data_IF_364759145544
#
_entry.id   IF_364759145544
#
_cell.length_a   1.000
_cell.length_b   1.000
_cell.length_c   1.000
_cell.angle_alpha   90.00
_cell.angle_beta   90.00
_cell.angle_gamma   90.00
#
_symmetry.space_group_name_H-M   'P 1'
#
loop_
_entity.id
_entity.type
_entity.pdbx_description
1 polymer ?
#
# COMPACT_ATOMS: atom_id res chain seq x y z
N UNK A 1 -7.53 2.61 30.64
CA UNK A 1 -7.62 3.15 28.94
C UNK A 1 -7.83 1.88 27.75
N UNK A 2 -8.56 2.59 26.88
CA UNK A 2 -8.89 1.17 26.01
C UNK A 2 -7.89 1.33 25.36
N UNK A 3 -8.25 -0.10 24.73
CA UNK A 3 -6.82 -1.19 24.35
C UNK A 3 -6.89 -0.22 22.80
N UNK A 4 -7.53 0.18 22.18
CA UNK A 4 -7.62 0.81 20.78
C UNK A 4 -6.31 1.90 20.82
N UNK A 5 -6.63 2.73 22.00
CA UNK A 5 -5.90 3.69 22.02
C UNK A 5 -4.68 3.73 22.39
N UNK A 6 -4.23 2.58 23.92
CA UNK A 6 -3.12 2.10 23.83
C UNK A 6 -2.29 1.49 22.61
N UNK A 7 -2.82 0.97 21.66
CA UNK A 7 -2.55 0.85 20.10
C UNK A 7 -2.03 1.92 19.13
N UNK A 8 -2.87 3.18 19.21
CA UNK A 8 -2.69 3.98 18.78
C UNK A 8 -1.12 4.63 19.20
N UNK A 9 -1.37 4.89 20.38
CA UNK A 9 0.12 5.45 21.14
C UNK A 9 1.22 4.43 21.07
N UNK A 10 0.88 3.16 20.89
CA UNK A 10 2.48 2.49 20.02
C UNK A 10 2.51 2.72 19.14
N UNK A 11 1.60 2.36 17.87
CA UNK A 11 1.81 3.09 16.88
C UNK A 11 2.62 3.79 15.97
N UNK A 12 1.70 5.03 16.95
CA UNK A 12 2.63 6.76 17.21
C UNK A 12 4.11 6.95 16.94
N UNK A 13 4.53 5.85 18.64
CA UNK A 13 5.54 6.05 18.93
C UNK A 13 6.91 5.54 18.16
N UNK A 14 6.55 4.05 17.68
CA UNK A 14 7.43 3.39 16.20
C UNK A 14 7.54 4.00 15.20
N UNK A 15 6.63 4.81 14.69
CA UNK A 15 6.45 5.76 13.83
C UNK A 15 7.38 7.00 13.51
N UNK A 16 6.90 7.57 14.83
CA UNK A 16 7.51 8.84 14.96
C UNK A 16 8.96 8.41 15.41
N UNK A 17 9.78 7.54 16.09
CA UNK A 17 11.09 6.77 16.02
C UNK A 17 11.76 6.69 14.37
N UNK A 18 11.07 5.64 13.34
CA UNK A 18 11.15 5.27 12.20
C UNK A 18 11.44 6.85 11.46
N UNK A 19 10.65 7.87 11.55
CA UNK A 19 10.36 8.88 10.76
C UNK A 19 11.68 10.14 11.14
N UNK A 20 11.80 9.89 12.75
CA UNK A 20 12.82 10.81 13.03
C UNK A 20 14.25 10.18 12.71
N UNK A 21 14.76 8.71 12.50
CA UNK A 21 15.95 8.63 12.19
C UNK A 21 16.19 8.45 11.10
N UNK A 22 15.14 8.02 10.20
CA UNK A 22 15.25 8.30 8.18
C UNK A 22 15.57 9.82 7.97
N UNK A 23 14.66 10.61 8.41
CA UNK A 23 15.61 12.47 8.70
C UNK A 23 16.94 12.53 9.23
N UNK A 24 17.48 12.00 9.90
CA UNK A 24 18.89 11.77 10.03
C UNK A 24 19.43 10.93 9.01
N UNK A 25 19.14 10.46 8.16
CA UNK A 25 19.75 9.68 7.14
C UNK A 25 19.47 10.56 5.82
N UNK A 26 18.77 11.39 5.87
CA UNK A 26 18.80 12.36 4.33
C UNK A 26 20.11 12.77 3.76
N UNK A 27 20.60 12.40 2.45
CA UNK A 27 21.53 13.08 2.28
C UNK A 27 22.19 14.44 2.14
N UNK A 28 23.16 15.19 2.72
CA UNK A 28 23.62 16.58 2.41
C UNK A 28 23.22 16.91 0.99
N UNK A 29 22.87 17.70 0.63
CA UNK A 29 22.27 18.04 -0.76
C UNK A 29 23.96 18.46 -1.42
N UNK A 30 24.51 17.86 -2.13
CA UNK A 30 25.66 17.86 -2.62
C UNK A 30 24.41 18.10 -4.44
N UNK A 31 24.16 19.40 -4.88
CA UNK A 31 23.70 19.28 -6.12
C UNK A 31 23.97 19.17 -7.49
N UNK A 32 25.54 18.58 -7.52
CA UNK A 32 26.43 19.14 -8.68
C UNK A 32 26.67 17.33 -9.49
N UNK A 33 25.82 16.74 -8.51
CA UNK A 33 25.84 15.09 -9.39
C UNK A 33 23.94 14.38 -10.11
N UNK A 34 24.28 14.23 -11.25
CA UNK A 34 23.42 14.34 -12.01
C UNK A 34 22.31 13.10 -12.12
N UNK A 35 22.94 12.24 -11.61
CA UNK A 35 22.68 10.34 -11.51
C UNK A 35 22.73 9.77 -9.82
N UNK A 36 21.56 10.51 -9.13
CA UNK A 36 21.79 10.25 -7.56
C UNK A 36 20.73 9.13 -7.38
N UNK A 37 21.19 8.00 -7.29
CA UNK A 37 20.05 6.52 -7.39
C UNK A 37 19.24 7.06 -6.21
N UNK A 38 19.13 7.44 -5.17
CA UNK A 38 18.06 8.42 -3.89
C UNK A 38 17.31 9.12 -4.45
N UNK A 39 17.39 10.16 -5.89
CA UNK A 39 16.55 10.70 -6.58
C UNK A 39 16.20 10.21 -7.66
N UNK A 40 14.96 9.79 -7.63
CA UNK A 40 13.99 9.58 -9.02
C UNK A 40 13.45 10.05 -9.69
N UNK A 41 13.76 9.87 -10.89
CA UNK A 41 12.88 11.16 -12.17
C UNK A 41 11.36 10.28 -12.74
N UNK A 42 10.54 11.12 -12.97
CA UNK A 42 9.40 10.80 -13.48
C UNK A 42 9.79 11.14 -15.05
N UNK A 43 9.07 10.19 -16.18
CA UNK A 43 8.95 10.85 -17.30
C UNK A 43 8.48 9.74 -18.34
N UNK A 44 8.19 10.07 -19.14
CA UNK A 44 7.80 9.15 -20.47
C UNK A 44 8.10 8.49 -21.84
N UNK A 45 8.17 7.50 -22.23
CA UNK A 45 8.95 7.15 -23.34
C UNK A 45 7.86 7.83 -24.82
N UNK A 46 8.81 8.52 -25.36
CA UNK A 46 8.71 9.04 -26.84
C UNK A 46 8.75 8.17 -27.98
N UNK A 47 8.16 7.80 -28.57
CA UNK A 47 8.41 6.48 -29.87
C UNK A 47 8.43 7.39 -31.34
N UNK A 48 9.70 7.78 -31.77
CA UNK A 48 9.65 8.57 -32.82
C UNK A 48 10.27 7.48 -34.04
N UNK A 49 8.93 7.41 -35.00
CA UNK A 49 9.43 6.86 -36.71
C UNK A 49 9.95 7.63 -37.38
N UNK A 50 11.54 7.23 -37.72
CA UNK A 50 12.24 8.02 -38.96
C UNK A 50 11.87 7.31 -39.91
N UNK A 51 12.42 7.47 -41.14
CA UNK A 51 12.42 6.74 -42.24
C UNK A 51 13.54 7.63 -42.96
N UNK A 52 14.22 6.71 -43.61
CA UNK A 52 15.61 7.01 -44.46
C UNK A 52 15.29 6.09 -45.80
N UNK A 53 15.11 6.97 -46.93
CA UNK A 53 15.19 6.06 -47.99
C UNK A 53 16.27 6.68 -49.31
N UNK A 54 16.70 6.00 -49.89
CA UNK A 54 17.89 6.78 -50.76
C UNK A 54 17.10 7.18 -51.49
N UNK A 55 17.46 8.65 -52.15
CA UNK A 55 17.55 9.53 -52.92
C UNK A 55 17.00 9.48 -54.11
N UNK A 56 16.90 8.29 -54.74
CA UNK A 56 15.55 8.02 -55.86
C UNK A 56 15.18 6.51 -55.97
N UNK A 57 14.75 6.10 -54.72
CA UNK A 57 13.83 4.93 -54.02
C UNK A 57 12.30 5.38 -54.36
N UNK A 58 11.71 4.87 -55.35
CA UNK A 58 10.71 4.45 -55.26
C UNK A 58 9.67 4.43 -53.96
N UNK A 59 8.57 4.50 -53.10
CA UNK A 59 7.86 4.67 -52.43
C UNK A 59 7.38 2.99 -52.09
N UNK A 60 7.85 1.82 -53.07
CA UNK A 60 7.83 0.97 -52.75
C UNK A 60 8.93 0.05 -52.80
N UNK A 61 10.46 0.57 -53.06
CA UNK A 61 11.71 -0.44 -53.27
C UNK A 61 12.34 -0.92 -52.33
N UNK A 62 12.79 -1.84 -52.29
CA UNK A 62 13.52 -2.60 -50.92
C UNK A 62 14.52 -2.04 -50.59
N UNK A 63 14.97 -1.05 -49.76
CA UNK A 63 16.06 0.01 -49.36
C UNK A 63 15.49 1.07 -48.52
N UNK A 64 14.22 1.41 -48.29
CA UNK A 64 14.04 2.44 -47.04
C UNK A 64 14.16 1.86 -46.36
N UNK A 65 14.83 2.36 -44.91
CA UNK A 65 14.56 1.47 -43.60
C UNK A 65 14.07 2.92 -42.72
N UNK A 66 13.20 2.15 -41.83
CA UNK A 66 12.20 2.57 -40.63
C UNK A 66 13.14 2.56 -39.60
N UNK A 67 13.69 3.45 -39.08
CA UNK A 67 14.52 3.68 -37.89
C UNK A 67 13.33 3.90 -36.35
N UNK A 68 13.66 3.26 -35.80
CA UNK A 68 12.80 3.45 -34.83
C UNK A 68 13.55 4.03 -33.35
N UNK A 69 13.38 5.47 -32.42
CA UNK A 69 14.18 5.63 -31.88
C UNK A 69 13.23 5.71 -30.47
N UNK A 70 13.63 5.48 -29.30
CA UNK A 70 12.70 5.58 -27.98
C UNK A 70 13.90 6.69 -27.43
N UNK A 71 13.17 7.99 -27.05
CA UNK A 71 13.36 9.14 -25.66
C UNK A 71 12.74 9.27 -24.84
N UNK A 72 13.75 9.03 -23.91
CA UNK A 72 12.71 9.13 -22.26
C UNK A 72 13.00 10.24 -22.11
N UNK A 73 11.65 11.24 -22.10
CA UNK A 73 11.33 12.54 -21.90
C UNK A 73 11.06 12.85 -20.51
N UNK A 74 12.19 13.28 -19.51
CA UNK A 74 11.39 13.46 -17.92
C UNK A 74 10.39 14.98 -17.79
N UNK A 75 9.83 14.56 -16.45
CA UNK A 75 8.93 15.74 -16.48
C UNK A 75 8.94 15.70 -14.92
N UNK A 76 9.43 15.19 -13.84
CA UNK A 76 9.77 15.27 -12.75
C UNK A 76 11.51 14.76 -12.16
N UNK A 77 12.26 15.57 -11.83
CA UNK A 77 13.13 15.30 -11.29
C UNK A 77 13.62 15.45 -10.35
N UNK A 78 15.00 15.03 -9.75
CA UNK A 78 15.27 15.29 -8.20
C UNK A 78 14.12 14.73 -6.93
N UNK A 79 13.29 13.47 -6.97
CA UNK A 79 12.28 13.30 -5.83
C UNK A 79 13.05 12.11 -5.07
N UNK A 80 13.47 12.89 -3.90
CA UNK A 80 14.25 12.31 -2.81
C UNK A 80 13.47 10.81 -2.29
N UNK A 81 14.13 9.89 -2.38
CA UNK A 81 12.94 8.74 -2.19
C UNK A 81 13.14 8.44 -0.38
N UNK A 82 14.43 9.00 0.44
CA UNK A 82 14.40 8.93 1.70
C UNK A 82 13.28 9.47 2.07
N UNK A 83 13.45 10.57 1.55
CA UNK A 83 12.32 11.82 2.07
C UNK A 83 10.87 11.28 1.79
N UNK A 84 10.47 11.35 0.89
CA UNK A 84 9.32 10.45 0.80
C UNK A 84 8.74 9.47 1.76
N UNK A 85 10.02 8.62 2.16
CA UNK A 85 9.68 7.68 3.10
C UNK A 85 9.43 7.81 4.38
N UNK A 86 10.49 8.74 4.84
CA UNK A 86 10.47 9.58 6.54
C UNK A 86 9.21 10.29 5.91
N UNK A 87 8.36 10.93 5.18
CA UNK A 87 7.14 11.95 5.24
C UNK A 87 6.38 11.04 5.40
N UNK A 88 6.23 9.91 4.99
CA UNK A 88 4.92 8.50 4.71
C UNK A 88 4.99 8.05 6.28
N UNK A 89 6.27 8.31 6.97
CA UNK A 89 6.22 7.26 8.20
C UNK A 89 6.06 8.33 9.14
N UNK A 90 5.91 9.62 9.10
CA UNK A 90 5.73 11.14 9.87
C UNK A 90 3.97 11.21 9.49
N UNK A 91 3.46 11.40 8.63
CA UNK A 91 1.93 11.22 8.60
C UNK A 91 1.31 10.21 9.15
N UNK A 92 1.95 8.81 9.21
CA UNK A 92 1.50 7.57 10.15
C UNK A 92 1.60 8.18 11.22
N UNK A 93 2.34 8.42 11.98
CA UNK A 93 2.35 8.87 13.03
C UNK A 93 1.81 9.81 13.75
N UNK A 94 1.43 10.98 12.84
CA UNK A 94 0.65 12.06 13.06
C UNK A 94 -0.94 11.56 13.15
N UNK A 95 -1.46 10.88 12.00
CA UNK A 95 -2.86 9.99 12.23
C UNK A 95 -2.77 9.39 12.95
N UNK A 96 -1.79 8.54 13.79
CA UNK A 96 -2.25 7.76 15.19
C UNK A 96 -2.05 8.63 16.38
N UNK A 97 -1.76 9.61 16.15
CA UNK A 97 -1.57 10.62 17.49
C UNK A 97 -3.25 11.07 17.22
N UNK A 98 -3.48 11.39 15.79
CA UNK A 98 -4.94 12.20 15.97
C UNK A 98 -5.96 10.89 16.92
N UNK A 99 -5.91 9.45 16.02
CA UNK A 99 -6.42 8.78 16.81
C UNK A 99 -6.29 8.51 18.41
N UNK A 100 -5.29 8.81 18.51
CA UNK A 100 -4.76 8.20 19.95
C UNK A 100 -5.63 9.38 20.86
N UNK A 101 -5.58 10.63 20.46
CA UNK A 101 -6.17 12.05 21.24
C UNK A 101 -7.85 12.03 21.71
N UNK A 102 -8.58 11.15 19.93
CA UNK A 102 -9.19 11.24 19.74
C UNK A 102 -10.18 10.05 20.66
N UNK A 103 -9.78 9.16 20.85
CA UNK A 103 -10.23 7.83 21.90
C UNK A 103 -9.64 8.39 23.18
N UNK A 104 -9.11 9.28 23.42
CA UNK A 104 -8.31 9.46 25.07
C UNK A 104 -9.91 10.64 25.38
N UNK A 105 -9.87 11.33 24.47
CA UNK A 105 -10.21 12.84 24.64
C UNK A 105 -11.95 12.83 24.44
N UNK A 106 -12.55 12.08 23.59
CA UNK A 106 -13.68 12.21 22.74
C UNK A 106 -14.30 10.89 22.90
N UNK A 107 -13.92 9.76 23.68
CA UNK A 107 -14.49 8.02 23.49
C UNK A 107 -15.83 7.81 22.70
N UNK A 108 -16.79 8.65 23.28
CA UNK A 108 -18.29 8.46 22.67
C UNK A 108 -18.56 9.01 21.07
N UNK A 109 -17.95 9.79 20.70
CA UNK A 109 -17.87 10.02 19.44
C UNK A 109 -17.02 9.42 18.67
N UNK A 110 -16.06 8.64 18.94
CA UNK A 110 -15.21 7.51 18.31
C UNK A 110 -15.98 6.03 18.09
N UNK A 111 -16.74 6.06 19.54
CA UNK A 111 -17.44 4.53 19.19
C UNK A 111 -18.90 4.81 18.64
N UNK A 112 -19.40 6.02 18.30
CA UNK A 112 -20.36 6.08 17.58
C UNK A 112 -20.46 5.61 16.00
N UNK A 113 -21.75 5.31 15.85
CA UNK A 113 -21.85 5.05 14.16
C UNK A 113 -20.76 3.84 13.90
N UNK A 114 -20.85 2.53 14.19
CA UNK A 114 -19.68 1.53 14.27
C UNK A 114 -18.30 2.31 14.14
N UNK A 115 -17.81 3.37 14.12
CA UNK A 115 -16.17 3.70 14.53
C UNK A 115 -16.50 4.77 13.61
N UNK A 116 -17.28 5.73 12.84
CA UNK A 116 -17.10 6.13 11.44
C UNK A 116 -15.80 6.81 11.42
N UNK A 117 -15.59 7.45 12.66
CA UNK A 117 -14.36 8.12 12.55
C UNK A 117 -12.78 7.88 12.81
N UNK A 118 -13.08 6.41 13.24
CA UNK A 118 -11.74 6.03 13.00
C UNK A 118 -11.40 4.87 11.53
N UNK A 119 -12.41 4.71 10.87
CA UNK A 119 -12.47 4.38 9.73
C UNK A 119 -12.50 5.40 8.75
N UNK A 120 -12.93 6.66 8.90
CA UNK A 120 -12.64 7.73 8.17
C UNK A 120 -10.61 7.76 7.93
N UNK A 121 -11.00 7.96 9.16
CA UNK A 121 -9.04 8.55 9.64
C UNK A 121 -7.66 7.68 9.11
N UNK A 122 -8.49 6.25 9.08
CA UNK A 122 -7.96 5.26 8.20
C UNK A 122 -7.51 5.06 7.12
N UNK A 123 -8.96 5.33 6.42
CA UNK A 123 -8.89 5.38 4.65
C UNK A 123 -8.22 6.79 4.72
N UNK A 124 -8.71 7.82 5.18
CA UNK A 124 -7.56 9.17 4.33
C UNK A 124 -6.36 8.59 5.02
N UNK A 125 -5.72 8.29 5.87
CA UNK A 125 -4.31 8.37 6.01
C UNK A 125 -3.74 6.96 4.51
N UNK A 126 -4.29 6.22 4.96
CA UNK A 126 -3.76 4.84 3.67
C UNK A 126 -4.16 5.41 2.29
N UNK A 127 -5.22 6.61 1.96
CA UNK A 127 -5.05 6.99 0.57
C UNK A 127 -3.89 7.83 0.25
N UNK A 128 -3.22 8.58 1.70
CA UNK A 128 -2.14 9.40 1.43
C UNK A 128 -1.07 8.46 1.59
N UNK A 129 -0.76 7.39 2.76
CA UNK A 129 0.67 6.74 3.15
C UNK A 129 0.66 5.44 2.28
N UNK A 130 -0.38 4.95 2.11
CA UNK A 130 0.20 3.91 0.77
C UNK A 130 0.36 4.54 -0.27
N UNK A 131 0.09 5.02 -0.83
CA UNK A 131 0.18 5.91 -2.02
C UNK A 131 1.79 6.45 -1.85
N UNK A 132 2.58 6.99 -1.08
CA UNK A 132 3.74 7.70 -0.49
C UNK A 132 4.50 6.36 -0.55
N UNK A 133 4.29 5.24 0.01
CA UNK A 133 5.06 3.90 0.19
C UNK A 133 5.55 3.31 -1.23
N UNK A 134 4.21 3.77 -2.00
CA UNK A 134 3.80 2.51 -3.28
C UNK A 134 4.72 3.24 -4.16
N UNK A 135 4.87 4.27 -4.21
CA UNK A 135 5.36 5.42 -5.11
C UNK A 135 7.27 5.29 -4.89
N UNK A 136 7.54 5.20 -3.75
CA UNK A 136 8.98 5.09 -2.96
C UNK A 136 9.63 3.34 -3.47
N UNK A 137 8.78 2.62 -3.24
CA UNK A 137 8.92 1.36 -3.76
C UNK A 137 9.33 1.02 -5.19
N UNK A 138 8.05 2.17 -6.21
CA UNK A 138 8.54 1.65 -7.53
C UNK A 138 9.86 2.38 -7.81
N UNK A 139 10.30 3.68 -6.69
CA UNK A 139 11.48 3.87 -7.42
C UNK A 139 12.71 3.74 -7.45
N UNK A 140 12.78 2.73 -5.66
CA UNK A 140 13.41 2.04 -5.13
C UNK A 140 13.62 0.61 -6.19
N UNK A 141 13.06 0.42 -6.92
CA UNK A 141 12.52 -0.56 -7.90
C UNK A 141 13.35 -0.57 -9.09
N UNK A 142 13.43 0.95 -9.19
CA UNK A 142 14.04 1.65 -10.75
C UNK A 142 12.98 2.23 -11.49
N UNK A 143 11.46 1.77 -10.72
CA UNK A 143 10.40 2.28 -11.68
C UNK A 143 10.23 3.97 -12.04
N UNK A 144 10.31 4.42 -13.70
CA UNK A 144 10.54 5.97 -13.57
C UNK A 144 9.30 6.18 -14.89
N UNK A 145 8.15 5.56 -14.97
CA UNK A 145 7.29 5.69 -15.75
C UNK A 145 6.02 6.58 -15.05
N UNK A 146 5.24 7.68 -15.39
CA UNK A 146 4.90 8.75 -15.17
C UNK A 146 3.45 8.39 -15.11
N UNK A 147 2.76 8.07 -16.55
CA UNK A 147 1.71 6.89 -16.14
C UNK A 147 1.33 5.72 -15.43
N UNK A 148 2.50 4.59 -15.18
CA UNK A 148 2.29 3.56 -14.20
C UNK A 148 2.32 5.18 -12.88
N UNK A 149 2.73 5.62 -12.58
CA UNK A 149 2.92 6.70 -10.96
C UNK A 149 1.64 6.96 -10.60
N UNK A 150 0.86 7.81 -12.26
CA UNK A 150 -0.87 7.98 -12.39
C UNK A 150 -1.51 7.01 -12.15
N UNK A 151 -1.07 5.83 -12.43
CA UNK A 151 -2.06 4.68 -12.24
C UNK A 151 -2.05 4.15 -10.92
N UNK A 152 -0.77 4.05 -10.67
CA UNK A 152 -0.67 3.67 -8.57
C UNK A 152 -1.67 4.70 -8.30
N UNK A 153 -1.40 6.12 -8.11
CA UNK A 153 -2.00 7.50 -7.48
C UNK A 153 -3.94 7.10 -7.44
N UNK A 154 -4.40 7.09 -8.69
CA UNK A 154 -5.86 6.85 -8.75
C UNK A 154 -6.24 5.29 -8.43
N UNK A 155 -5.52 4.51 -8.78
CA UNK A 155 -5.90 3.07 -8.07
C UNK A 155 -6.03 3.03 -6.69
N UNK A 156 -4.81 3.75 -5.95
CA UNK A 156 -5.03 3.74 -4.34
C UNK A 156 -5.93 4.35 -4.17
N UNK A 157 -6.38 5.17 -4.64
CA UNK A 157 -7.71 6.08 -4.08
C UNK A 157 -9.07 6.00 -4.29
N UNK A 158 -8.32 5.22 -5.79
CA UNK A 158 -10.22 3.72 -5.85
C UNK A 158 -10.04 2.87 -4.52
N UNK A 159 -8.74 1.96 -4.26
CA UNK A 159 -8.89 1.16 -3.42
C UNK A 159 -9.49 1.92 -1.44
N UNK A 160 -8.74 2.16 -1.57
CA UNK A 160 -9.85 2.95 0.08
C UNK A 160 -11.26 3.80 -0.18
N UNK A 161 -11.35 4.30 -1.13
CA UNK A 161 -12.79 4.30 -1.16
C UNK A 161 -13.83 3.11 -1.04
N UNK A 162 -13.49 2.28 -1.86
CA UNK A 162 -13.79 0.79 -2.13
C UNK A 162 -13.99 0.59 -0.48
N UNK A 163 -12.65 0.66 0.17
CA UNK A 163 -12.53 -0.08 1.63
C UNK A 163 -13.75 0.81 2.65
N UNK A 164 -13.54 2.03 2.63
CA UNK A 164 -14.46 2.64 2.94
C UNK A 164 -15.89 2.19 3.23
N UNK A 165 -16.27 2.22 1.55
CA UNK A 165 -17.68 1.78 1.27
C UNK A 165 -18.12 0.33 2.00
N UNK A 166 -17.23 -0.76 1.75
CA UNK A 166 -17.11 -2.54 2.20
C UNK A 166 -17.73 -1.86 4.41
N UNK A 167 -16.63 -1.60 4.71
CA UNK A 167 -17.09 -0.83 5.73
C UNK A 167 -18.41 0.35 6.39
N UNK A 168 -19.09 1.11 5.29
CA UNK A 168 -20.12 1.68 5.32
C UNK A 168 -21.36 0.31 5.00
N UNK A 169 -21.08 -0.39 4.58
CA UNK A 169 -22.36 -1.51 3.69
C UNK A 169 -22.43 -2.45 5.20
N UNK A 170 -23.87 -2.51 5.22
CA UNK A 170 -24.40 -3.11 5.97
C UNK A 170 -24.80 -4.85 4.87
N UNK A 171 -25.13 -4.46 3.97
CA UNK A 171 -25.60 -6.15 2.80
C UNK A 171 -23.84 -6.55 2.65
N UNK A 172 -24.33 -7.63 2.95
CA UNK A 172 -23.15 -8.73 2.79
C UNK A 172 -22.62 -8.90 1.70
N UNK A 173 -23.51 -9.48 0.68
CA UNK A 173 -23.32 -9.33 -0.53
C UNK A 173 -22.50 -8.02 -1.56
N UNK A 174 -22.36 -6.78 -1.15
CA UNK A 174 -22.38 -5.79 -1.56
C UNK A 174 -20.42 -5.37 -1.17
N UNK A 175 -20.91 -6.25 0.25
CA UNK A 175 -19.66 -6.06 1.14
C UNK A 175 -18.46 -6.57 0.21
N UNK A 176 -18.64 -7.87 -0.40
CA UNK A 176 -17.83 -9.10 -1.23
C UNK A 176 -17.53 -8.43 -2.50
N UNK A 177 -18.51 -7.76 -3.23
CA UNK A 177 -18.37 -6.64 -4.34
C UNK A 177 -17.24 -6.13 -4.47
N UNK A 178 -17.81 -5.52 -3.63
CA UNK A 178 -16.57 -3.40 -3.23
C UNK A 178 -15.56 -4.30 -2.65
N UNK A 179 -15.24 -5.89 -1.76
CA UNK A 179 -13.91 -5.85 -1.56
C UNK A 179 -13.22 -6.89 -2.58
N UNK A 180 -13.94 -7.62 -3.26
CA UNK A 180 -13.47 -8.00 -4.70
C UNK A 180 -13.05 -6.94 -5.52
N UNK A 181 -13.66 -6.46 -6.08
CA UNK A 181 -13.37 -4.70 -6.85
C UNK A 181 -12.10 -4.45 -6.63
N UNK A 182 -11.95 -3.75 -5.42
CA UNK A 182 -10.88 -3.21 -4.80
C UNK A 182 -9.15 -3.94 -4.86
N UNK A 183 -9.71 -5.50 -4.44
CA UNK A 183 -8.41 -6.35 -4.76
C UNK A 183 -8.48 -6.44 -6.63
N UNK A 184 -9.31 -6.85 -7.05
CA UNK A 184 -8.75 -6.52 -8.50
C UNK A 184 -8.22 -5.32 -9.02
N UNK A 185 -8.78 -4.01 -8.52
CA UNK A 185 -7.43 -3.24 -9.05
C UNK A 185 -6.67 -3.18 -8.20
N UNK A 186 -6.17 -3.47 -6.97
CA UNK A 186 -5.03 -3.74 -6.42
C UNK A 186 -3.98 -4.60 -6.83
N UNK A 187 -4.48 -5.53 -7.57
CA UNK A 187 -3.01 -6.44 -8.47
C UNK A 187 -2.47 -6.01 -9.47
N UNK A 188 -3.24 -5.15 -10.10
CA UNK A 188 -2.23 -4.50 -11.21
C UNK A 188 -1.28 -3.74 -10.67
N UNK A 189 -2.03 -3.08 -9.35
CA UNK A 189 -0.75 -1.79 -9.31
C UNK A 189 0.65 -2.42 -8.25
N UNK A 190 -0.07 -3.56 -7.59
CA UNK A 190 1.37 -4.57 -7.37
C UNK A 190 1.80 -5.13 -8.30
N UNK A 191 1.34 -5.70 -9.22
CA UNK A 191 2.26 -6.16 -10.68
C UNK A 191 3.20 -5.12 -11.09
N UNK A 192 2.27 -3.96 -11.44
CA UNK A 192 3.48 -2.82 -12.16
C UNK A 192 4.80 -2.35 -11.44
N UNK A 193 4.55 -2.29 -9.89
CA UNK A 193 5.44 -2.11 -9.11
C UNK A 193 6.94 -3.24 -9.16
N UNK A 194 6.11 -4.21 -8.82
CA UNK A 194 7.47 -5.62 -8.56
C UNK A 194 7.69 -5.96 -9.63
N UNK A 195 6.70 -5.90 -10.83
CA UNK A 195 7.45 -6.30 -12.59
C UNK A 195 9.09 -5.51 -12.62
N UNK A 196 9.40 -4.31 -11.68
CA UNK A 196 10.83 -3.65 -12.13
C UNK A 196 11.80 -4.39 -11.36
N UNK A 197 11.72 -5.09 -10.26
CA UNK A 197 12.33 -5.77 -9.44
C UNK A 197 12.95 -6.98 -10.42
N UNK A 198 12.70 -7.61 -11.41
CA UNK A 198 13.65 -8.48 -11.94
C UNK A 198 14.17 -7.65 -13.02
N UNK A 199 14.31 -6.45 -13.58
CA UNK A 199 14.31 -5.89 -14.37
C UNK A 199 15.75 -4.91 -13.86
N UNK A 200 16.83 -5.40 -12.69
CA UNK A 200 17.49 -4.48 -11.71
C UNK A 200 18.34 -5.66 -11.73
N UNK A 201 19.13 -5.78 -12.78
CA UNK A 201 20.64 -6.41 -12.77
C UNK A 201 20.93 -6.77 -11.66
N UNK A 202 22.02 -7.91 -10.77
CA UNK A 202 22.99 -8.07 -9.31
C UNK A 202 22.14 -7.43 -8.42
N UNK A 203 21.27 -7.07 -7.81
CA UNK A 203 20.13 -6.37 -7.18
C UNK A 203 19.41 -7.66 -7.00
N UNK A 204 19.87 -8.55 -5.72
CA UNK A 204 19.19 -9.92 -5.21
C UNK A 204 17.95 -9.64 -4.36
N UNK A 205 17.90 -8.73 -4.21
CA UNK A 205 17.30 -7.99 -2.44
C UNK A 205 15.93 -7.10 -2.78
N UNK A 206 16.11 -6.57 -4.84
CA UNK A 206 14.60 -5.78 -5.50
C UNK A 206 13.72 -7.56 -5.22
N UNK A 207 14.18 -8.74 -5.24
CA UNK A 207 13.08 -9.26 -5.06
C UNK A 207 12.26 -9.72 -3.72
N UNK A 208 13.25 -9.64 -3.09
CA UNK A 208 12.77 -9.45 -1.25
C UNK A 208 11.91 -8.56 -1.03
N UNK A 209 12.38 -7.14 -1.39
CA UNK A 209 11.27 -6.30 -1.38
C UNK A 209 10.11 -6.03 -2.11
N UNK A 210 9.96 -6.71 -3.47
CA UNK A 210 8.60 -6.81 -3.69
C UNK A 210 7.67 -8.06 -3.65
N UNK A 211 8.37 -9.09 -3.09
CA UNK A 211 7.79 -10.40 -2.36
C UNK A 211 7.06 -9.74 -1.07
N UNK A 212 7.92 -8.57 -0.16
CA UNK A 212 7.62 -8.54 0.66
C UNK A 212 6.01 -7.63 0.30
N UNK A 213 6.43 -6.73 -0.29
CA UNK A 213 5.49 -5.26 -1.01
C UNK A 213 4.00 -6.47 -1.28
N UNK A 214 3.98 -7.49 -2.02
CA UNK A 214 3.06 -8.46 -2.51
C UNK A 214 2.47 -8.48 -1.02
N UNK A 215 2.93 -9.25 -0.52
CA UNK A 215 2.42 -9.94 0.58
C UNK A 215 1.49 -9.08 1.75
N UNK A 216 2.48 -8.75 2.26
CA UNK A 216 1.52 -7.12 2.58
C UNK A 216 0.91 -6.72 2.76
N UNK A 217 0.86 -6.14 1.41
CA UNK A 217 -0.56 -5.70 0.87
C UNK A 217 -1.61 -6.17 0.61
N UNK A 218 -1.59 -7.79 0.33
CA UNK A 218 -2.72 -8.41 0.30
C UNK A 218 -3.31 -8.93 1.84
N UNK A 219 -2.58 -8.58 2.39
CA UNK A 219 -2.67 -9.16 3.82
C UNK A 219 -4.35 -8.03 3.91
N UNK A 220 -4.33 -7.32 3.58
CA UNK A 220 -5.50 -5.98 3.90
C UNK A 220 -6.63 -6.75 3.61
N UNK A 221 -6.69 -6.69 2.54
CA UNK A 221 -7.77 -7.41 2.03
C UNK A 221 -7.96 -9.08 1.85
N UNK A 222 -6.68 -9.76 2.80
CA UNK A 222 -7.92 -10.58 3.34
C UNK A 222 -8.04 -10.49 4.82
N UNK A 223 -7.87 -9.47 5.54
CA UNK A 223 -7.53 -9.35 6.89
C UNK A 223 -9.56 -8.76 6.91
N UNK A 224 -9.65 -7.92 5.73
CA UNK A 224 -11.31 -7.31 5.64
C UNK A 224 -11.98 -7.96 5.05
N UNK A 225 -11.83 -9.37 4.59
CA UNK A 225 -12.31 -10.53 3.63
C UNK A 225 -12.85 -11.66 4.95
N UNK A 226 -11.81 -12.12 6.06
CA UNK A 226 -11.84 -12.61 6.92
C UNK A 226 -12.99 -12.31 8.09
N UNK A 227 -12.98 -10.90 8.22
CA UNK A 227 -13.54 -10.57 9.16
C UNK A 227 -15.10 -10.07 8.49
N UNK A 228 -15.02 -9.79 7.08
CA UNK A 228 -16.78 -10.03 6.65
C UNK A 228 -17.11 -11.41 6.66
N UNK A 229 -16.51 -12.07 6.86
CA UNK A 229 -16.32 -13.91 6.22
C UNK A 229 -17.27 -14.43 7.62
N UNK A 230 -16.17 -14.49 8.83
CA UNK A 230 -16.23 -15.29 9.45
C UNK A 230 -16.82 -14.74 10.70
N UNK A 231 -17.40 -15.12 11.51
CA UNK A 231 -17.80 -14.52 13.26
C UNK A 231 -16.69 -15.34 13.98
N UNK A 232 -16.19 -16.25 13.71
CA UNK A 232 -15.15 -16.58 14.61
C UNK A 232 -13.96 -15.90 14.64
N UNK A 233 -13.63 -15.04 13.45
CA UNK A 233 -12.48 -14.45 13.49
C UNK A 233 -12.64 -12.77 13.90
N UNK A 234 -14.07 -11.95 13.69
CA UNK A 234 -14.55 -11.22 14.76
C UNK A 234 -14.34 -11.59 16.29
N UNK A 235 -14.90 -12.41 16.60
CA UNK A 235 -14.94 -13.11 18.14
C UNK A 235 -13.02 -13.24 18.59
N UNK A 236 -11.84 -13.57 17.54
CA UNK A 236 -10.88 -13.39 17.74
C UNK A 236 -10.25 -12.10 17.50
N UNK A 237 -10.42 -11.44 16.77
CA UNK A 237 -9.31 -10.04 16.26
C UNK A 237 -10.70 -8.73 16.08
N UNK A 238 -10.16 -7.87 16.45
CA UNK A 238 -11.02 -6.35 16.42
C UNK A 238 -10.40 -5.54 14.85
N UNK A 239 -11.10 -5.50 14.52
CA UNK A 239 -10.99 -4.71 12.81
C UNK A 239 -10.19 -3.78 13.12
N UNK A 240 -10.15 -2.70 13.96
CA UNK A 240 -9.39 -2.01 13.83
C UNK A 240 -7.97 -2.40 14.17
N UNK A 241 -7.87 -2.85 15.24
CA UNK A 241 -6.82 -3.53 15.72
C UNK A 241 -6.01 -4.05 14.76
N UNK A 242 -6.64 -5.25 14.03
CA UNK A 242 -6.12 -5.50 12.89
C UNK A 242 -5.30 -4.74 11.72
N UNK A 243 -5.95 -3.89 11.77
CA UNK A 243 -5.17 -2.67 10.87
C UNK A 243 -4.35 -2.09 11.18
N UNK A 244 -4.23 -1.49 12.05
CA UNK A 244 -3.49 -0.53 13.10
C UNK A 244 -1.67 -1.58 12.72
N UNK A 245 -2.04 -2.81 13.17
CA UNK A 245 -1.11 -4.10 13.58
C UNK A 245 -0.87 -3.91 11.72
N UNK A 246 -1.19 -4.65 11.39
CA UNK A 246 -1.03 -4.52 9.64
C UNK A 246 0.03 -3.17 8.75
N UNK A 247 -0.43 -2.23 9.60
CA UNK A 247 -0.49 -0.70 8.58
C UNK A 247 0.36 -0.26 9.42
N UNK A 248 1.25 -0.77 10.82
CA UNK A 248 2.65 -0.56 11.49
C UNK A 248 3.85 -1.47 10.92
N UNK A 249 3.33 -3.20 10.50
CA UNK A 249 4.81 -4.08 10.17
C UNK A 249 4.27 -3.67 8.74
N UNK A 250 3.74 -3.46 8.00
CA UNK A 250 3.77 -3.06 6.39
C UNK A 250 4.46 -1.84 6.25
N UNK A 251 4.32 -0.62 6.95
CA UNK A 251 5.08 0.52 6.76
C UNK A 251 6.46 0.24 7.38
N UNK A 252 6.81 -0.10 8.70
CA UNK A 252 7.80 -0.36 9.36
C UNK A 252 8.33 -1.33 8.43
N UNK A 253 8.24 -2.41 8.04
CA UNK A 253 8.80 -3.55 7.30
C UNK A 253 8.96 -2.88 5.91
N UNK A 254 8.31 -2.20 5.27
CA UNK A 254 8.95 -2.36 3.77
C UNK A 254 9.23 -0.57 3.78
N UNK A 255 9.48 0.10 4.45
CA UNK A 255 10.36 1.36 4.86
C UNK A 255 11.91 1.03 4.66
N UNK A 256 11.73 0.28 5.94
CA UNK A 256 13.47 -0.62 6.23
C UNK A 256 14.35 -1.53 5.23
N UNK A 257 12.71 -1.76 4.45
CA UNK A 257 14.03 -2.80 3.02
C UNK A 257 14.29 -2.29 2.30
N UNK A 258 13.47 -0.86 1.70
CA UNK A 258 13.85 -0.56 0.80
C UNK A 258 15.01 0.78 0.97
N UNK A 259 15.06 1.37 1.96
CA UNK A 259 16.40 2.18 2.85
C UNK A 259 17.48 1.02 3.04
N UNK A 260 17.72 -0.47 3.46
CA UNK A 260 18.20 -1.15 3.33
C UNK A 260 19.07 -1.35 1.79
N UNK A 261 17.93 -1.14 0.65
CA UNK A 261 18.29 -1.77 -0.60
C UNK A 261 18.89 -0.63 -0.97
N UNK A 262 18.44 0.80 -0.55
CA UNK A 262 18.98 1.83 -1.19
C UNK A 262 20.61 2.20 -0.79
N UNK A 263 20.86 2.02 0.59
CA UNK A 263 21.92 1.80 1.34
C UNK A 263 23.30 0.74 0.60
N UNK A 264 22.60 -0.41 0.12
CA UNK A 264 23.61 -1.57 -0.28
C UNK A 264 23.76 -1.00 -1.41
N UNK A 265 22.85 -0.65 -2.33
CA UNK A 265 23.14 -0.05 -3.59
C UNK A 265 24.22 1.08 -3.67
N UNK A 266 23.98 2.05 -2.85
CA UNK A 266 25.29 3.18 -2.52
C UNK A 266 26.60 2.23 -2.00
N UNK A 267 26.97 1.31 -1.55
CA UNK A 267 27.96 0.43 -0.99
C UNK A 267 28.72 -0.16 -2.43
N UNK A 268 27.79 -0.67 -2.98
CA UNK A 268 28.20 -1.33 -3.82
C UNK A 268 28.44 -0.49 -5.20
N UNK A 269 28.14 0.42 -5.42
CA UNK A 269 28.26 1.47 -6.05
C UNK A 269 29.96 2.42 -5.83
N UNK A 270 30.41 2.14 -4.83
CA UNK A 270 31.49 2.60 -3.90
C UNK A 270 31.44 4.78 -3.56
N UNK A 271 29.61 5.03 -3.64
CA UNK A 271 29.41 6.02 -3.12
C UNK A 271 29.53 6.43 -2.05
N UNK A 272 30.25 7.36 -1.19
CA UNK A 272 30.08 7.55 -0.12
C UNK A 272 29.19 8.80 0.24
N UNK A 273 27.92 8.84 -0.31
CA UNK A 273 27.12 10.06 0.25
C UNK A 273 25.91 9.60 0.74
N UNK A 274 25.69 8.74 1.95
CA UNK A 274 24.75 8.59 3.09
C UNK A 274 25.33 8.60 4.30
N UNK A 275 25.04 9.16 5.28
CA UNK A 275 25.79 9.25 6.50
C UNK A 275 25.82 7.43 6.88
N UNK A 276 27.23 7.09 6.95
CA UNK A 276 27.41 5.84 6.79
C UNK A 276 26.79 4.70 8.28
N UNK A 277 25.99 3.92 7.96
CA UNK A 277 25.48 3.01 9.33
C UNK A 277 26.32 1.88 9.60
N UNK A 278 27.55 2.10 9.61
CA UNK A 278 28.73 1.67 10.00
C UNK A 278 29.43 0.70 8.81
N UNK A 279 31.13 0.68 8.67
CA UNK A 279 31.41 0.36 8.03
C UNK A 279 31.28 -1.03 7.59
N UNK A 280 31.49 -1.59 8.63
CA UNK A 280 30.89 -3.55 9.01
C UNK A 280 29.73 -3.81 8.92
N UNK A 281 28.69 -2.69 8.46
CA UNK A 281 27.40 -3.60 8.72
C UNK A 281 26.61 -4.51 7.65
N UNK A 282 26.55 -5.78 7.97
CA UNK A 282 25.89 -6.84 7.82
C UNK A 282 24.59 -6.59 7.00
N UNK A 283 24.48 -5.56 5.56
CA UNK A 283 23.51 -5.66 5.05
C UNK A 283 22.44 -7.06 4.53
N UNK A 284 23.21 -7.95 4.60
CA UNK A 284 22.13 -9.11 4.12
C UNK A 284 21.42 -9.73 5.88
N UNK A 285 22.35 -9.91 6.91
CA UNK A 285 21.78 -10.07 7.99
C UNK A 285 20.87 -8.88 8.45
N UNK A 286 21.40 -7.41 8.15
CA UNK A 286 19.81 -6.28 8.36
C UNK A 286 18.70 -6.96 7.47
N UNK A 287 18.40 -7.07 6.38
CA UNK A 287 17.51 -7.28 5.62
C UNK A 287 16.88 -8.49 6.17
N UNK A 288 17.59 -9.59 6.65
CA UNK A 288 16.80 -10.75 6.97
C UNK A 288 16.18 -10.45 8.35
N UNK A 289 16.80 -9.36 9.58
CA UNK A 289 16.44 -9.00 10.53
C UNK A 289 15.27 -8.17 10.13
N UNK A 290 15.18 -7.25 9.39
CA UNK A 290 13.62 -6.77 9.08
C UNK A 290 12.65 -7.51 8.91
N UNK A 291 12.89 -8.80 8.07
CA UNK A 291 11.89 -9.39 7.69
C UNK A 291 11.56 -10.30 8.89
N UNK A 292 11.93 -10.84 9.03
CA UNK A 292 12.19 -11.50 10.70
C UNK A 292 11.60 -10.71 11.58
N UNK A 293 11.76 -9.71 11.96
CA UNK A 293 11.02 -8.36 12.81
C UNK A 293 9.75 -8.12 12.50
N UNK A 294 9.89 -7.97 10.73
CA UNK A 294 8.20 -7.39 10.55
C UNK A 294 7.32 -9.12 10.67
N UNK A 295 7.73 -10.39 10.61
CA UNK A 295 6.67 -11.22 10.46
C UNK A 295 6.56 -11.61 11.91
N UNK A 296 7.56 -11.42 12.97
CA UNK A 296 7.76 -11.73 14.11
C UNK A 296 6.70 -10.68 15.27
N UNK A 297 6.45 -9.05 14.18
CA UNK A 297 5.25 -8.67 14.77
C UNK A 297 4.33 -8.72 14.20
N UNK A 298 3.97 -9.38 13.32
CA UNK A 298 2.60 -9.92 12.71
C UNK A 298 2.29 -10.91 13.51
N UNK A 299 2.90 -12.33 14.06
CA UNK A 299 2.80 -13.34 14.99
C UNK A 299 2.19 -13.26 16.00
N UNK A 300 3.34 -12.09 16.54
CA UNK A 300 3.49 -11.88 17.84
C UNK A 300 2.24 -10.56 18.63
N UNK A 301 2.58 -9.57 17.35
CA UNK A 301 1.33 -8.77 17.59
C UNK A 301 -0.05 -9.37 17.30
N UNK A 302 -0.21 -9.78 16.51
CA UNK A 302 -1.56 -10.71 16.27
C UNK A 302 -1.99 -11.49 17.51
N UNK A 303 -1.12 -12.21 18.10
CA UNK A 303 -1.19 -13.49 19.46
C UNK A 303 -1.70 -12.36 20.35
N UNK A 304 -0.91 -11.21 20.37
CA UNK A 304 -1.43 -10.23 21.69
C UNK A 304 -2.89 -9.55 21.54
N UNK A 305 -3.10 -9.25 20.46
CA UNK A 305 -4.44 -8.72 19.75
C UNK A 305 -5.58 -9.97 20.28
N UNK A 306 -5.47 -10.84 19.96
CA UNK A 306 -6.26 -11.95 20.43
C UNK A 306 -6.58 -12.35 22.26
N UNK A 307 -5.67 -11.45 23.24
CA UNK A 307 -5.93 -11.08 24.28
C UNK A 307 -6.77 -10.14 24.72
N UNK A 308 -6.50 -8.92 23.75
CA UNK A 308 -7.31 -7.41 24.09
C UNK A 308 -8.59 -7.43 24.35
N UNK A 309 -9.57 -6.50 25.54
CA UNK A 309 -10.48 -6.51 25.57
C UNK A 309 -10.78 -5.92 24.26
N UNK A 310 -11.91 -5.93 24.15
CA UNK A 310 -13.08 -5.71 22.75
C UNK A 310 -13.93 -4.63 22.99
N UNK A 311 -14.13 -3.65 22.04
CA UNK A 311 -14.84 -2.63 22.19
C UNK A 311 -16.48 -3.14 21.18
N UNK A 312 -16.91 -4.23 21.20
CA UNK A 312 -18.05 -4.70 20.20
C UNK A 312 -18.96 -3.76 19.96
N UNK A 313 -18.68 -3.00 18.87
CA UNK A 313 -19.88 -1.86 18.40
C UNK A 313 -20.42 -2.52 16.69
N UNK A 314 -19.81 -3.63 16.36
CA UNK A 314 -20.00 -3.79 15.19
C UNK A 314 -21.94 -4.81 14.61
N UNK A 315 -21.65 -4.82 13.57
CA UNK A 315 -23.42 -5.52 13.24
C UNK A 315 -22.85 -6.78 13.35
N UNK A 316 -23.94 -7.83 13.73
CA UNK A 316 -23.84 -9.50 13.43
C UNK A 316 -23.86 -9.52 11.93
N UNK A 317 -23.11 -10.29 11.62
CA UNK A 317 -23.36 -11.08 10.49
C UNK A 317 -24.63 -11.38 10.30
N UNK A 318 -25.72 -10.65 9.39
CA UNK A 318 -26.92 -11.54 9.04
C UNK A 318 -26.26 -12.46 8.04
N UNK A 319 -26.85 -13.99 9.01
CA UNK A 319 -26.67 -15.17 7.50
C UNK A 319 -27.46 -14.79 6.11
N UNK A 320 -26.92 -14.92 4.43
CA UNK A 320 -27.79 -14.92 3.94
C UNK A 320 -28.54 -15.81 3.99
N UNK A 321 -30.39 -15.40 4.68
CA UNK A 321 -31.26 -16.18 4.29
C UNK A 321 -31.54 -16.41 3.14
N UNK A 322 -31.61 -17.43 2.43
CA UNK A 322 -32.26 -17.82 1.30
C UNK A 322 -33.53 -17.65 1.06
N UNK A 323 -33.72 -16.58 2.07
CA UNK A 323 -35.44 -16.55 1.77
C UNK A 323 -36.10 -15.22 0.87
N UNK A 324 -35.37 -14.20 0.53
CA UNK A 324 -34.80 -13.13 -0.48
C UNK A 324 -35.00 -13.80 -2.04
N UNK A 325 -34.23 -15.10 -2.59
CA UNK A 325 -34.12 -15.28 -3.32
C UNK A 325 -35.49 -16.22 -4.03
N UNK A 326 -36.40 -16.27 -3.03
CA UNK A 326 -37.54 -17.92 -3.21
C UNK A 326 -38.80 -17.57 -3.44
N UNK A 327 -39.34 -16.28 -3.14
CA UNK A 327 -40.49 -15.74 -2.20
C UNK A 327 -41.59 -14.99 -3.07
N UNK A 328 -41.01 -14.45 -3.70
CA UNK A 328 -41.55 -13.45 -4.88
C UNK A 328 -42.38 -14.43 -5.91
N UNK A 329 -42.26 -15.27 -6.20
CA UNK A 329 -43.05 -16.24 -7.29
C UNK A 329 -44.72 -16.90 -6.44
N UNK A 330 -44.55 -16.83 -4.94
CA UNK A 330 -45.33 -17.46 -4.29
C UNK A 330 -46.57 -16.50 -3.93
N UNK A 331 -46.40 -15.36 -3.82
CA UNK A 331 -47.03 -14.38 -3.46
C UNK A 331 -48.30 -14.18 -4.93
N UNK A 332 -47.36 -13.77 -6.34
CA UNK A 332 -48.15 -13.53 -6.96
C UNK A 332 -49.38 -14.78 -7.61
N UNK A 333 -49.12 -16.02 -7.37
CA UNK A 333 -49.79 -16.89 -7.82
C UNK A 333 -51.32 -17.59 -7.01
N UNK A 334 -51.10 -16.80 -5.44
CA UNK A 334 -52.21 -16.13 -4.36
C UNK A 334 -53.11 -15.18 -5.10
N UNK A 335 -52.45 -14.59 -5.27
CA UNK A 335 -53.37 -12.97 -5.92
C UNK A 335 -54.18 -13.43 -7.06
N UNK A 336 -53.56 -14.07 -7.77
CA UNK A 336 -54.15 -14.12 -9.05
C UNK A 336 -55.09 -15.09 -9.09
N UNK A 337 -55.37 -16.45 -8.22
CA UNK A 337 -56.40 -17.14 -7.97
C UNK A 337 -57.63 -16.68 -6.86
N UNK A 338 -57.45 -15.02 -5.94
CA UNK A 338 -58.71 -14.74 -5.88
C UNK A 338 -59.53 -13.63 -6.08
N UNK A 339 -58.95 -13.48 -7.71
CA UNK A 339 -59.46 -12.70 -8.24
C UNK A 339 -61.04 -13.41 -9.75
N UNK A 340 -60.84 -14.74 -9.54
CA UNK A 340 -61.69 -15.51 -10.30
C UNK A 340 -62.61 -16.27 -9.26
N UNK A 341 -63.16 -15.40 -8.75
CA UNK A 341 -64.22 -16.34 -8.33
C UNK A 341 -65.86 -15.01 -7.95
#
# INVERSE_FOLDING_TARGET
MHSIALNHLLVFALHTASSVILFTLMPNDDSANVKDPMKATLGYDVLTLGSSCPVNASKWDAGCEITRTLTHETTFEGIDIITLLAVNELITALSHLIGFVGWYMSEASWKADMRHLEVIRRQVEYGVTALLLELGILFTLGGDNLYVALFIVFGNICVQVLGYMVERSTDLMRQYYLLSTGTLVLLPIIVLITHHADKLEGVHHAVTLAAGYTVLYLLFAVHLGLHITYQAYRDLIDKDHGFQLLGAATKLGLTWLAVSMLHRTYHDLGLNKLPSMGDDLDFEGLQLGILLGTVGLLLLGGALLTQLAKDMTYLPITALTTRDFGNNNAKETEMHLRNVR
#
